data_IF_731621077702
#
_entry.id   IF_731621077702
#
_cell.length_a   1.000
_cell.length_b   1.000
_cell.length_c   1.000
_cell.angle_alpha   90.00
_cell.angle_beta   90.00
_cell.angle_gamma   90.00
#
_symmetry.space_group_name_H-M   'P 1'
#
loop_
_entity.id
_entity.type
_entity.pdbx_description
1 polymer ?
#
# COMPACT_ATOMS: atom_id res chain seq x y z
N UNK A 1 -7.05 21.73 -14.91
CA UNK A 1 -5.91 22.64 -14.39
C UNK A 1 -5.75 22.75 -12.84
N UNK A 2 -7.03 22.40 -11.97
CA UNK A 2 -6.52 23.04 -10.37
C UNK A 2 -6.10 21.44 -9.42
N UNK A 3 -5.79 20.67 -9.74
CA UNK A 3 -5.80 19.00 -9.84
C UNK A 3 -4.02 18.74 -9.54
N UNK A 4 -3.30 19.92 -10.40
CA UNK A 4 -1.78 19.69 -10.48
C UNK A 4 -1.30 20.56 -8.89
N UNK A 5 -2.20 21.33 -8.60
CA UNK A 5 -1.54 22.04 -7.70
C UNK A 5 -1.46 21.26 -6.19
N UNK A 6 -2.02 20.14 -5.90
CA UNK A 6 -1.66 19.34 -4.94
C UNK A 6 -0.23 18.39 -4.72
N UNK A 7 0.58 18.88 -4.47
CA UNK A 7 1.97 17.85 -4.54
C UNK A 7 1.68 16.34 -3.57
N UNK A 8 1.85 15.22 -4.84
CA UNK A 8 2.35 13.83 -4.31
C UNK A 8 3.43 13.97 -3.61
N UNK A 9 3.82 13.24 -2.39
CA UNK A 9 4.93 13.07 -2.23
C UNK A 9 5.56 14.19 -1.04
N UNK A 10 6.53 13.85 -0.98
CA UNK A 10 7.10 14.99 0.12
C UNK A 10 6.19 15.01 1.76
N UNK A 11 5.99 13.66 2.03
CA UNK A 11 4.79 13.59 3.30
C UNK A 11 5.98 14.27 4.44
N UNK A 12 5.28 14.61 5.43
CA UNK A 12 6.51 14.96 6.36
C UNK A 12 6.82 13.47 7.22
N UNK A 13 7.87 13.64 7.89
CA UNK A 13 8.20 12.20 8.55
C UNK A 13 8.30 13.32 10.08
N UNK A 14 7.54 12.51 11.25
CA UNK A 14 7.18 13.30 12.39
C UNK A 14 7.36 11.89 13.80
N UNK A 15 8.48 12.54 14.68
CA UNK A 15 8.65 11.32 15.43
C UNK A 15 7.66 11.15 16.45
N UNK A 16 7.50 9.86 16.62
CA UNK A 16 6.45 9.51 17.54
C UNK A 16 6.86 8.93 19.03
N UNK A 17 7.15 9.51 19.43
CA UNK A 17 7.30 9.29 21.42
C UNK A 17 6.93 8.35 22.23
N UNK A 18 5.76 7.78 21.78
CA UNK A 18 4.85 6.07 22.18
C UNK A 18 5.55 5.10 21.39
N UNK A 19 5.68 4.69 20.34
CA UNK A 19 6.27 3.73 20.29
C UNK A 19 7.65 4.25 19.51
N UNK A 20 8.36 4.96 19.79
CA UNK A 20 10.00 5.47 19.75
C UNK A 20 10.13 4.88 18.46
N UNK A 21 9.69 5.52 17.21
CA UNK A 21 9.62 5.34 15.82
C UNK A 21 9.49 6.89 15.11
N UNK A 22 9.75 6.83 13.70
CA UNK A 22 9.54 7.94 13.32
C UNK A 22 8.12 7.74 12.04
N UNK A 23 7.14 8.09 11.51
CA UNK A 23 6.43 7.56 10.90
C UNK A 23 6.31 8.61 9.61
N UNK A 24 6.46 7.94 8.75
CA UNK A 24 6.64 8.39 7.36
C UNK A 24 5.15 8.40 6.79
N UNK A 25 4.87 9.82 6.56
CA UNK A 25 2.83 10.19 6.88
C UNK A 25 2.78 10.12 5.56
N UNK A 26 2.64 9.09 4.76
CA UNK A 26 1.96 8.52 3.52
C UNK A 26 0.31 8.95 3.39
N UNK A 27 -0.10 9.06 4.39
CA UNK A 27 -1.51 9.71 4.52
C UNK A 27 -2.07 10.44 4.31
N UNK A 28 -0.46 11.36 4.55
CA UNK A 28 -0.97 13.17 3.96
C UNK A 28 -0.86 12.85 2.51
N UNK A 29 -0.61 12.26 1.58
CA UNK A 29 -0.69 12.35 0.32
C UNK A 29 -2.98 12.89 -0.10
N UNK A 30 -3.07 13.72 -0.77
CA UNK A 30 -4.37 14.05 -1.43
C UNK A 30 -5.21 13.28 -1.43
N UNK A 31 -5.54 12.31 -1.71
CA UNK A 31 -6.26 11.03 -1.58
C UNK A 31 -6.20 10.57 -0.23
N UNK A 32 -5.43 10.76 0.76
CA UNK A 32 -4.99 10.01 1.73
C UNK A 32 -4.42 8.45 1.99
N UNK A 33 -3.43 8.34 0.91
CA UNK A 33 -2.63 7.06 0.90
C UNK A 33 -1.47 7.63 0.41
N UNK A 34 -0.26 6.46 0.30
CA UNK A 34 0.52 6.27 -0.34
C UNK A 34 0.46 5.87 -2.46
N UNK A 35 -0.94 5.50 -2.02
CA UNK A 35 -1.76 4.98 -3.62
C UNK A 35 -1.71 5.89 -4.33
N UNK A 36 -1.17 7.54 -4.66
CA UNK A 36 -1.32 8.41 -5.03
C UNK A 36 -0.09 7.89 -5.66
N UNK A 37 0.71 8.17 -5.20
CA UNK A 37 2.13 8.11 -5.94
C UNK A 37 2.19 6.72 -6.93
N UNK A 38 1.96 5.91 -6.71
CA UNK A 38 1.60 4.63 -7.87
C UNK A 38 0.82 4.74 -9.01
N UNK A 39 -0.92 5.45 -8.63
CA UNK A 39 -1.40 6.15 -9.11
C UNK A 39 -1.00 6.80 -10.28
N UNK A 40 -0.13 8.10 -9.83
CA UNK A 40 -0.03 9.26 -10.63
C UNK A 40 1.49 8.62 -11.71
N UNK A 41 2.11 7.92 -11.34
CA UNK A 41 3.54 7.01 -11.93
C UNK A 41 2.88 6.56 -12.89
N UNK A 42 1.29 5.75 -12.90
CA UNK A 42 0.93 4.91 -14.25
C UNK A 42 -0.07 5.50 -14.78
N UNK A 43 -0.58 6.92 -14.40
CA UNK A 43 -1.33 8.17 -15.33
C UNK A 43 -0.18 8.55 -15.92
N UNK A 44 1.10 9.09 -15.69
CA UNK A 44 2.16 9.97 -16.04
C UNK A 44 2.92 8.88 -16.89
N UNK A 45 2.33 7.70 -17.27
CA UNK A 45 3.11 6.36 -18.00
C UNK A 45 2.31 5.84 -19.06
N UNK A 46 0.95 6.53 -19.05
CA UNK A 46 0.08 5.81 -19.99
C UNK A 46 -0.58 7.03 -20.74
N UNK A 47 -1.11 7.96 -20.05
CA UNK A 47 -1.87 9.44 -20.28
C UNK A 47 -2.95 9.78 -19.69
N UNK A 48 -2.80 10.54 -18.96
CA UNK A 48 -4.04 11.66 -18.48
C UNK A 48 -5.42 11.86 -19.62
N UNK A 49 -5.54 11.51 -20.90
CA UNK A 49 -6.34 11.42 -21.95
C UNK A 49 -6.93 9.86 -21.89
N UNK A 50 -6.51 8.76 -21.15
CA UNK A 50 -6.81 7.71 -20.70
C UNK A 50 -8.07 7.06 -20.25
N UNK A 51 -8.73 6.12 -20.03
CA UNK A 51 -9.60 5.67 -19.28
C UNK A 51 -8.85 4.82 -18.16
N UNK A 52 -9.21 4.38 -17.42
CA UNK A 52 -9.05 3.31 -16.20
C UNK A 52 -9.40 2.87 -15.40
N UNK A 53 -9.01 1.39 -15.44
CA UNK A 53 -9.82 0.14 -14.38
C UNK A 53 -8.71 -0.33 -13.58
N UNK A 54 -9.44 -0.26 -12.03
CA UNK A 54 -8.86 -1.05 -10.75
C UNK A 54 -9.77 -2.03 -10.25
N UNK A 55 -9.22 -3.48 -9.99
CA UNK A 55 -10.17 -4.31 -8.90
C UNK A 55 -9.57 -3.90 -7.35
N UNK A 56 -10.34 -2.58 -6.46
CA UNK A 56 -9.56 -2.31 -5.27
C UNK A 56 -11.48 -1.72 -4.48
N UNK A 57 -11.60 -2.09 -3.84
CA UNK A 57 -12.68 -1.34 -2.64
C UNK A 57 -11.77 -0.37 -1.45
N UNK A 58 -10.27 -0.46 -1.83
CA UNK A 58 -9.25 -0.15 -0.80
C UNK A 58 -9.16 1.40 -0.97
N UNK A 59 -7.64 2.21 -0.84
CA UNK A 59 -7.02 3.06 -1.33
C UNK A 59 -6.49 2.98 -2.19
N UNK A 60 -6.34 2.32 -3.27
CA UNK A 60 -5.96 1.96 -5.17
C UNK A 60 -7.43 2.67 -5.53
N UNK A 61 -8.39 2.17 -5.09
CA UNK A 61 -9.43 2.47 -5.90
C UNK A 61 -9.67 3.86 -5.73
N UNK A 62 -9.65 4.52 -4.58
CA UNK A 62 -9.88 5.33 -4.07
C UNK A 62 -9.01 6.51 -5.06
N UNK A 63 -8.02 6.16 -4.72
CA UNK A 63 -6.56 7.14 -5.59
C UNK A 63 -6.66 7.10 -6.72
N UNK A 64 -6.62 6.08 -7.63
CA UNK A 64 -7.55 6.39 -9.07
C UNK A 64 -8.87 6.90 -9.34
N UNK A 65 -10.17 7.21 -8.66
CA UNK A 65 -11.33 7.91 -8.60
C UNK A 65 -10.65 9.71 -7.98
N UNK A 66 -10.13 9.76 -7.49
CA UNK A 66 -10.06 10.94 -6.73
C UNK A 66 -9.06 11.88 -8.07
N UNK A 67 -8.08 11.35 -8.81
CA UNK A 67 -7.29 11.68 -9.48
C UNK A 67 -7.97 11.71 -11.28
N UNK A 68 -8.79 10.59 -11.86
CA UNK A 68 -9.33 10.52 -13.35
C UNK A 68 -10.81 10.68 -13.08
N UNK A 69 -11.32 10.98 -11.26
CA UNK A 69 -12.86 11.28 -11.68
C UNK A 69 -14.16 9.84 -12.58
N UNK A 70 -14.39 10.86 -13.53
CA UNK A 70 -15.09 9.75 -15.00
C UNK A 70 -14.38 9.14 -15.62
N UNK A 71 -13.28 9.44 -15.84
CA UNK A 71 -12.30 8.27 -16.45
C UNK A 71 -11.41 6.94 -15.79
N UNK A 72 -12.22 6.78 -14.30
CA UNK A 72 -12.13 5.93 -13.45
C UNK A 72 -13.17 4.54 -13.54
N UNK A 73 -12.70 3.69 -13.68
CA UNK A 73 -13.29 2.28 -13.63
C UNK A 73 -13.07 1.89 -11.96
N UNK A 74 -13.50 1.47 -11.30
CA UNK A 74 -13.41 0.75 -10.13
C UNK A 74 -14.36 -0.27 -9.76
N UNK A 75 -13.66 -1.74 -10.23
CA UNK A 75 -14.08 -2.82 -9.84
C UNK A 75 -14.02 -3.47 -8.50
N UNK A 76 -15.24 -3.53 -7.90
CA UNK A 76 -15.26 -4.00 -6.38
C UNK A 76 -16.68 -5.55 -6.07
N UNK A 77 -16.31 -5.98 -5.41
CA UNK A 77 -16.67 -7.50 -4.71
C UNK A 77 -17.87 -6.84 -4.32
N UNK A 78 -18.99 -8.27 -4.36
CA UNK A 78 -20.26 -7.68 -3.73
C UNK A 78 -20.14 -7.62 -2.53
N UNK A 79 -19.38 -8.32 -1.78
CA UNK A 79 -19.48 -8.24 -0.23
C UNK A 79 -18.47 -6.80 0.10
N UNK A 80 -17.94 -5.35 -0.54
CA UNK A 80 -18.02 -4.23 -0.25
C UNK A 80 -18.92 -3.33 0.32
N UNK A 81 -18.95 -2.66 1.80
CA UNK A 81 -19.85 -1.69 2.61
C UNK A 81 -20.25 -0.65 1.67
N UNK A 82 -21.51 -0.48 1.83
CA UNK A 82 -22.28 0.70 0.64
C UNK A 82 -21.77 1.96 0.98
N UNK A 83 -21.17 1.70 2.13
CA UNK A 83 -20.13 3.49 2.13
C UNK A 83 -19.36 3.36 1.03
N UNK A 84 -18.56 2.50 1.09
CA UNK A 84 -17.62 2.49 0.53
C UNK A 84 -17.28 2.74 -1.18
N UNK A 85 -18.61 2.29 -1.56
CA UNK A 85 -19.10 2.33 -3.18
C UNK A 85 -19.72 4.12 -2.95
N UNK A 86 -20.46 4.46 -1.93
CA UNK A 86 -20.85 5.38 -2.45
C UNK A 86 -19.39 6.64 -2.72
N UNK A 87 -18.28 6.34 -1.61
CA UNK A 87 -17.19 7.13 -1.16
C UNK A 87 -16.40 6.89 -2.93
N UNK A 88 -16.64 5.91 -3.13
CA UNK A 88 -15.88 5.76 -4.78
C UNK A 88 -16.55 7.14 -5.78
N UNK A 89 -18.17 6.67 -5.26
CA UNK A 89 -19.07 6.95 -6.76
C UNK A 89 -19.13 8.27 -6.16
N UNK A 90 -19.03 9.18 -5.55
CA UNK A 90 -18.51 10.75 -4.87
C UNK A 90 -17.68 11.25 -5.35
N UNK A 91 -16.26 11.05 -5.54
CA UNK A 91 -15.46 10.89 -6.31
C UNK A 91 -15.43 11.51 -7.53
N UNK A 92 -16.66 11.16 -8.45
CA UNK A 92 -16.80 10.82 -9.75
C UNK A 92 -16.66 9.69 -10.60
N UNK A 93 -15.91 8.17 -10.08
CA UNK A 93 -15.70 7.52 -10.45
C UNK A 93 -16.95 6.26 -10.99
N UNK A 94 -16.71 5.69 -11.98
CA UNK A 94 -17.98 4.31 -12.49
C UNK A 94 -17.68 3.12 -11.51
N UNK A 95 -18.44 2.99 -10.38
CA UNK A 95 -18.15 1.54 -9.69
C UNK A 95 -18.88 0.42 -10.61
N UNK A 96 -18.17 -0.73 -10.64
CA UNK A 96 -18.95 -1.82 -11.28
C UNK A 96 -18.55 -3.29 -10.04
N UNK A 97 -19.93 -3.27 -10.11
CA UNK A 97 -19.93 -4.65 -8.12
C UNK A 97 -19.97 -5.74 -9.07
N UNK A 98 -18.98 -6.61 -9.22
CA UNK A 98 -19.04 -7.94 -9.61
C UNK A 98 -17.96 -8.83 -8.83
N UNK A 99 -18.25 -10.13 -8.72
CA UNK A 99 -17.82 -11.15 -7.76
C UNK A 99 -18.13 -11.16 -6.43
N UNK A 100 -18.17 -12.01 -5.86
CA UNK A 100 -18.46 -12.60 -4.19
C UNK A 100 -17.12 -12.30 -3.49
N UNK A 101 -16.52 -12.32 -4.16
CA UNK A 101 -15.20 -11.71 -3.28
C UNK A 101 -14.12 -11.05 -4.28
N UNK A 102 -12.94 -10.50 -3.41
CA UNK A 102 -11.90 -9.60 -4.20
C UNK A 102 -11.38 -10.48 -5.54
N UNK A 103 -10.58 -11.63 -4.84
CA UNK A 103 -10.07 -12.20 -5.92
C UNK A 103 -11.15 -12.55 -7.33
N UNK A 104 -12.76 -12.96 -7.21
CA UNK A 104 -13.48 -12.82 -8.42
C UNK A 104 -13.15 -11.96 -9.28
N UNK A 105 -13.48 -10.80 -8.04
CA UNK A 105 -13.39 -9.21 -8.77
C UNK A 105 -12.12 -9.12 -9.98
N UNK A 106 -11.13 -9.38 -9.19
CA UNK A 106 -9.40 -9.18 -9.44
C UNK A 106 -9.38 -10.10 -11.07
N UNK A 107 -10.06 -11.46 -10.96
CA UNK A 107 -9.72 -12.39 -11.84
C UNK A 107 -10.82 -11.57 -13.49
N UNK A 108 -11.73 -10.91 -12.80
CA UNK A 108 -12.68 -10.35 -14.10
C UNK A 108 -12.09 -9.14 -14.35
N UNK A 109 -11.40 -8.10 -14.21
CA UNK A 109 -10.71 -7.42 -14.58
C UNK A 109 -10.09 -7.06 -15.59
N UNK A 110 -9.63 -8.19 -16.00
CA UNK A 110 -8.90 -7.91 -17.49
C UNK A 110 -9.54 -7.84 -18.51
N UNK A 111 -10.81 -9.15 -18.48
CA UNK A 111 -11.74 -9.26 -19.67
C UNK A 111 -12.34 -7.97 -19.50
N UNK A 112 -12.76 -7.37 -18.76
CA UNK A 112 -13.44 -5.77 -18.22
C UNK A 112 -12.57 -4.81 -18.78
N UNK A 113 -11.87 -5.06 -19.12
CA UNK A 113 -11.05 -3.60 -19.40
C UNK A 113 -10.94 -3.73 -20.92
N UNK A 114 -10.84 -5.06 -21.14
CA UNK A 114 -10.10 -5.36 -22.64
C UNK A 114 -11.57 -5.08 -23.12
N UNK A 115 -12.94 -5.41 -22.91
CA UNK A 115 -14.10 -5.08 -22.85
C UNK A 115 -14.76 -3.45 -23.48
N UNK A 116 -14.18 -3.10 -22.87
CA UNK A 116 -14.34 -1.43 -22.57
C UNK A 116 -13.57 -0.95 -23.39
N UNK A 117 -12.21 -1.06 -23.30
CA UNK A 117 -11.18 -0.17 -24.02
C UNK A 117 -10.25 0.39 -22.84
N UNK A 118 -10.35 -0.39 -21.45
CA UNK A 118 -9.64 0.55 -20.65
C UNK A 118 -8.62 -0.12 -20.37
N UNK A 119 -7.61 0.59 -19.56
CA UNK A 119 -6.14 0.21 -18.99
C UNK A 119 -6.31 -0.18 -17.91
N UNK A 120 -6.02 -1.29 -17.37
CA UNK A 120 -5.74 -2.34 -16.18
C UNK A 120 -4.75 -1.81 -15.89
N UNK A 121 -5.09 -1.22 -14.37
CA UNK A 121 -3.94 -0.65 -13.29
C UNK A 121 -4.34 -1.29 -11.95
N UNK A 122 -4.70 -2.71 -11.76
CA UNK A 122 -4.88 -3.17 -10.60
C UNK A 122 -3.44 -3.61 -9.70
N UNK A 123 -3.51 -3.85 -8.54
CA UNK A 123 -2.65 -4.52 -7.98
C UNK A 123 -1.65 -5.73 -8.79
N UNK A 124 -0.61 -5.58 -9.01
CA UNK A 124 0.15 -6.79 -10.16
C UNK A 124 0.35 -7.03 -10.85
N UNK A 125 -0.47 -6.09 -11.89
CA UNK A 125 -0.53 -5.74 -13.25
C UNK A 125 0.63 -5.49 -14.10
N UNK A 126 0.72 -3.83 -13.27
CA UNK A 126 1.83 -3.42 -13.71
C UNK A 126 2.56 -2.68 -12.59
N UNK A 127 3.78 -2.31 -13.18
CA UNK A 127 5.11 -1.57 -12.30
C UNK A 127 4.61 -0.76 -11.29
N UNK A 128 3.61 -0.28 -10.50
CA UNK A 128 3.09 0.48 -9.65
C UNK A 128 4.13 0.66 -8.89
N UNK A 129 5.18 -0.02 -7.96
CA UNK A 129 6.49 0.05 -6.88
C UNK A 129 6.94 1.08 -7.59
N UNK A 130 7.26 1.42 -9.02
CA UNK A 130 8.67 2.72 -9.65
C UNK A 130 7.51 3.71 -9.17
N UNK A 131 6.46 4.04 -8.22
CA UNK A 131 5.85 5.58 -8.34
C UNK A 131 6.15 5.28 -6.53
N UNK A 132 6.69 3.93 -5.63
CA UNK A 132 6.60 4.47 -4.46
C UNK A 132 8.26 4.48 -4.21
N UNK A 133 9.52 4.26 -5.32
CA UNK A 133 10.49 5.03 -4.98
C UNK A 133 11.04 5.98 -4.37
N UNK A 134 10.26 7.15 -4.84
CA UNK A 134 10.65 8.68 -4.16
C UNK A 134 10.59 8.74 -2.46
N UNK A 135 10.19 7.78 -2.26
CA UNK A 135 9.78 7.73 -0.46
C UNK A 135 11.19 7.57 0.18
N UNK A 136 11.81 6.41 -0.56
CA UNK A 136 13.50 6.17 -0.12
C UNK A 136 14.34 7.16 -0.12
N UNK A 137 14.40 8.04 -1.33
CA UNK A 137 14.88 9.42 -1.34
C UNK A 137 14.55 10.51 -0.20
N UNK A 138 13.10 10.76 -0.13
CA UNK A 138 12.99 11.64 1.31
C UNK A 138 12.94 11.32 2.52
N UNK A 139 13.48 9.69 2.54
CA UNK A 139 13.87 9.51 4.21
C UNK A 139 15.36 9.26 4.00
N UNK A 140 16.33 9.69 2.91
CA UNK A 140 17.77 9.40 2.66
C UNK A 140 18.76 10.30 3.83
N UNK A 141 18.39 11.26 4.18
CA UNK A 141 19.05 12.55 5.07
C UNK A 141 18.72 11.79 6.94
N UNK A 142 18.01 11.15 6.83
CA UNK A 142 17.19 10.76 8.62
C UNK A 142 18.26 9.61 8.89
N UNK A 143 18.75 8.94 7.89
CA UNK A 143 19.72 7.76 7.82
C UNK A 143 19.07 6.58 8.63
N UNK A 144 18.11 5.99 8.32
CA UNK A 144 17.37 4.99 9.84
C UNK A 144 18.27 3.30 8.84
N UNK A 145 17.75 2.83 10.24
CA UNK A 145 18.67 1.67 10.48
C UNK A 145 17.45 0.82 10.01
N UNK A 146 16.31 0.89 10.20
CA UNK A 146 15.15 0.11 9.89
C UNK A 146 14.06 1.02 9.04
N UNK A 147 13.10 0.14 7.90
CA UNK A 147 11.60 0.79 7.57
C UNK A 147 10.83 -0.61 7.55
N UNK A 148 9.70 -0.24 8.32
CA UNK A 148 8.72 -1.06 8.87
C UNK A 148 7.70 -0.46 7.75
N UNK A 149 7.15 -1.64 6.80
CA UNK A 149 6.40 -1.23 5.72
C UNK A 149 4.91 -2.44 5.60
N UNK A 150 4.01 -1.95 6.38
CA UNK A 150 2.71 -2.30 6.27
C UNK A 150 2.40 -2.97 4.45
N UNK A 151 2.19 -4.43 4.54
CA UNK A 151 1.67 -4.57 3.48
C UNK A 151 1.21 -5.99 2.92
N UNK A 152 0.99 -6.02 1.54
CA UNK A 152 -0.30 -7.08 1.34
C UNK A 152 0.65 -7.78 -0.11
N UNK A 153 0.74 -6.86 -0.74
CA UNK A 153 1.53 -7.80 -2.37
C UNK A 153 2.93 -7.10 -2.55
N UNK A 154 3.57 -6.53 -1.40
CA UNK A 154 4.85 -6.45 -1.39
C UNK A 154 4.97 -4.68 -2.13
N UNK A 155 4.36 -4.08 -3.09
CA UNK A 155 4.63 -3.49 -4.09
C UNK A 155 5.24 -1.97 -3.25
N UNK A 156 4.61 -1.25 -2.11
CA UNK A 156 5.31 -0.40 -1.92
C UNK A 156 6.57 -0.93 -0.95
N UNK A 157 6.69 -1.93 -0.66
CA UNK A 157 8.13 -2.43 0.14
C UNK A 157 9.14 -2.46 -0.67
N UNK A 158 8.64 -3.08 -2.15
CA UNK A 158 9.77 -3.25 -3.52
C UNK A 158 9.94 -1.78 -3.87
N UNK A 159 9.05 -1.15 -3.89
CA UNK A 159 9.52 0.11 -4.67
C UNK A 159 10.31 0.89 -3.39
N UNK A 160 10.36 1.09 -2.10
CA UNK A 160 11.34 1.23 -1.17
C UNK A 160 12.94 0.91 -1.47
N UNK A 161 12.63 -0.90 -1.56
CA UNK A 161 13.77 -1.43 -1.58
C UNK A 161 14.55 -0.86 -2.69
N UNK A 162 14.26 -1.26 -4.06
CA UNK A 162 14.44 -0.42 -5.47
C UNK A 162 15.34 0.97 -5.00
N UNK A 163 14.39 1.72 -4.51
CA UNK A 163 14.97 3.09 -4.30
C UNK A 163 16.43 3.29 -3.20
N UNK A 164 16.34 2.21 -1.72
CA UNK A 164 17.52 2.30 -1.28
C UNK A 164 18.61 1.92 -2.07
N UNK A 165 18.49 0.79 -3.16
CA UNK A 165 19.66 0.13 -3.98
C UNK A 165 19.97 0.86 -5.01
N UNK A 166 19.03 1.37 -5.73
CA UNK A 166 19.71 2.51 -6.44
C UNK A 166 20.74 3.72 -5.59
N UNK A 167 20.28 4.64 -4.35
CA UNK A 167 21.15 5.16 -4.03
C UNK A 167 22.22 4.68 -3.84
N UNK A 168 22.24 3.68 -3.13
CA UNK A 168 23.66 2.70 -3.15
C UNK A 168 24.17 2.36 -4.00
N UNK A 169 23.85 2.29 -5.03
CA UNK A 169 24.49 1.93 -6.66
C UNK A 169 25.10 3.19 -6.83
N UNK A 170 24.18 4.42 -6.98
CA UNK A 170 24.97 6.19 -7.12
C UNK A 170 25.80 6.50 -5.98
N UNK A 171 26.23 5.76 -5.40
CA UNK A 171 27.18 6.60 -3.74
C UNK A 171 26.45 7.72 -3.17
N UNK A 172 24.81 7.88 -3.31
CA UNK A 172 24.37 8.90 -2.14
C UNK A 172 24.04 8.39 -0.98
N UNK A 173 24.40 7.04 -0.73
CA UNK A 173 24.22 6.57 0.96
C UNK A 173 25.23 5.47 0.72
N UNK A 174 25.79 5.35 1.99
CA UNK A 174 27.16 4.37 3.08
C UNK A 174 26.47 3.08 2.68
N UNK A 175 25.47 2.88 3.05
CA UNK A 175 24.55 1.92 4.21
C UNK A 175 23.16 2.12 3.77
N UNK A 176 22.29 0.54 3.29
CA UNK A 176 21.20 0.70 3.22
C UNK A 176 20.26 0.29 4.74
N UNK A 177 19.25 0.46 5.04
CA UNK A 177 18.56 0.42 6.28
C UNK A 177 18.09 -0.87 5.87
N UNK A 178 17.41 -2.21 6.91
CA UNK A 178 16.59 -2.94 6.67
C UNK A 178 15.86 -2.29 6.35
N UNK A 179 14.94 -2.80 5.10
CA UNK A 179 13.31 -2.74 4.71
C UNK A 179 12.81 -3.88 5.49
N UNK A 180 11.41 -3.97 6.50
CA UNK A 180 11.08 -5.41 6.89
C UNK A 180 9.40 -4.67 6.45
N UNK A 181 8.86 -5.76 5.66
CA UNK A 181 7.80 -6.28 4.66
C UNK A 181 6.46 -6.61 6.30
N UNK A 182 5.66 -5.74 7.03
CA UNK A 182 5.21 -6.52 7.83
C UNK A 182 3.76 -7.09 7.26
N UNK A 183 3.58 -8.29 7.45
CA UNK A 183 2.46 -8.74 7.07
C UNK A 183 1.75 -9.92 8.16
N UNK A 184 0.63 -9.86 7.95
CA UNK A 184 -0.50 -11.08 8.52
C UNK A 184 0.29 -12.46 9.03
N UNK A 185 -0.16 -13.13 9.87
CA UNK A 185 0.46 -14.37 9.74
C UNK A 185 -0.32 -15.61 9.03
N UNK A 186 -1.40 -15.20 8.86
CA UNK A 186 -1.67 -16.06 7.35
C UNK A 186 -1.99 -15.40 6.36
N UNK A 187 -0.86 -14.63 5.96
CA UNK A 187 -0.38 -14.47 4.78
C UNK A 187 0.14 -15.45 4.18
N UNK A 188 -0.28 -15.79 2.64
CA UNK A 188 0.40 -16.57 2.12
C UNK A 188 1.84 -17.33 1.46
N UNK A 189 2.72 -16.05 2.18
CA UNK A 189 3.77 -16.22 2.14
C UNK A 189 4.66 -16.02 3.38
N UNK A 190 4.14 -16.14 4.30
CA UNK A 190 4.30 -16.74 5.80
C UNK A 190 4.13 -18.05 6.18
N UNK A 191 4.94 -18.31 6.91
CA UNK A 191 5.54 -19.51 6.85
C UNK A 191 4.11 -20.61 8.32
N UNK A 192 3.33 -19.32 8.79
CA UNK A 192 2.44 -19.70 9.52
C UNK A 192 1.54 -19.51 8.74
N UNK A 193 0.86 -20.93 9.28
CA UNK A 193 -0.54 -21.41 8.12
C UNK A 193 -1.29 -21.39 9.04
N UNK A 194 -1.87 -20.95 10.45
CA UNK A 194 -3.17 -20.70 11.16
C UNK A 194 -4.00 -19.85 10.63
N UNK A 195 -5.09 -19.96 10.54
CA UNK A 195 -6.05 -19.08 10.38
C UNK A 195 -6.55 -18.39 11.18
N UNK A 196 -6.21 -17.21 11.13
CA UNK A 196 -6.48 -16.02 12.11
C UNK A 196 -8.23 -16.09 12.39
N UNK A 197 -8.52 -15.47 13.52
CA UNK A 197 -9.78 -15.45 13.83
C UNK A 197 -10.62 -14.07 13.03
N UNK A 198 -11.85 -14.42 12.57
CA UNK A 198 -12.86 -13.56 11.73
C UNK A 198 -12.59 -12.34 12.24
N UNK A 199 -12.55 -11.38 13.24
CA UNK A 199 -12.40 -10.79 13.89
C UNK A 199 -11.05 -9.36 13.58
N UNK A 200 -9.99 -10.16 13.41
CA UNK A 200 -9.01 -9.64 12.86
C UNK A 200 -8.91 -9.44 11.57
N UNK A 201 -9.31 -10.66 10.76
CA UNK A 201 -9.76 -10.50 9.51
C UNK A 201 -10.58 -9.52 8.61
N UNK A 202 -11.51 -9.10 9.37
CA UNK A 202 -12.70 -7.93 9.08
C UNK A 202 -11.75 -6.73 9.33
N UNK A 203 -10.80 -6.14 10.58
CA UNK A 203 -9.92 -5.34 11.16
C UNK A 203 -9.01 -4.95 10.49
N UNK A 204 -8.24 -5.98 9.67
CA UNK A 204 -6.87 -6.23 8.59
C UNK A 204 -6.81 -6.73 7.43
N UNK A 205 -8.34 -6.09 6.59
CA UNK A 205 -8.84 -6.64 5.44
C UNK A 205 -7.91 -6.07 4.32
N UNK A 206 -7.09 -4.88 4.54
CA UNK A 206 -6.31 -3.69 3.76
C UNK A 206 -5.24 -4.59 3.59
N UNK A 207 -4.68 -5.65 4.40
CA UNK A 207 -3.56 -6.20 4.20
C UNK A 207 -3.32 -7.82 4.03
N UNK A 208 -5.14 -8.66 4.29
CA UNK A 208 -5.54 -9.54 4.05
C UNK A 208 -5.84 -10.01 2.20
N UNK A 209 -5.01 -9.90 1.50
CA UNK A 209 -5.24 -9.79 -0.05
C UNK A 209 -4.38 -11.20 -0.56
N UNK A 210 -4.90 -11.97 -1.36
CA UNK A 210 -4.76 -12.84 -2.04
C UNK A 210 -4.00 -12.98 -3.44
N UNK A 211 -2.90 -13.42 -3.75
CA UNK A 211 -2.43 -12.47 -5.09
C UNK A 211 -1.13 -13.52 -5.47
N UNK A 212 -2.02 -14.54 -6.62
CA UNK A 212 -0.68 -15.24 -7.54
C UNK A 212 0.20 -14.37 -8.26
N UNK A 213 0.29 -13.58 -8.04
CA UNK A 213 1.41 -12.18 -8.83
C UNK A 213 1.80 -11.96 -7.69
N UNK A 214 1.56 -11.71 -6.54
CA UNK A 214 2.03 -10.93 -5.53
C UNK A 214 3.63 -11.48 -5.29
N UNK A 215 3.32 -13.07 -5.61
CA UNK A 215 4.53 -14.12 -5.06
C UNK A 215 5.77 -13.84 -6.58
N UNK A 216 5.40 -12.93 -7.42
CA UNK A 216 6.53 -12.55 -8.00
C UNK A 216 7.00 -11.36 -7.04
N UNK A 217 6.45 -10.19 -7.12
CA UNK A 217 7.07 -9.36 -6.29
C UNK A 217 7.56 -9.32 -4.97
N UNK A 218 7.11 -10.48 -4.19
CA UNK A 218 8.00 -10.61 -2.71
C UNK A 218 9.03 -11.28 -2.82
N UNK A 219 9.10 -12.19 -4.48
CA UNK A 219 10.74 -12.94 -4.93
C UNK A 219 11.40 -11.57 -5.05
N UNK A 220 11.13 -10.68 -5.63
CA UNK A 220 11.85 -9.46 -6.25
C UNK A 220 12.60 -8.76 -4.80
N UNK A 221 11.03 -8.57 -4.48
CA UNK A 221 11.57 -8.06 -2.84
C UNK A 221 12.88 -8.73 -1.81
N UNK A 222 12.94 -9.74 -1.51
CA UNK A 222 13.63 -11.07 -1.40
C UNK A 222 14.87 -11.53 -1.58
N UNK A 223 15.25 -10.65 -3.39
CA UNK A 223 16.28 -10.34 -3.96
C UNK A 223 17.27 -9.34 -3.29
N UNK A 224 16.93 -8.40 -2.32
CA UNK A 224 17.58 -7.88 -1.62
C UNK A 224 17.89 -8.29 -0.49
N UNK A 225 19.44 -8.29 -0.34
CA UNK A 225 20.20 -8.69 0.76
C UNK A 225 19.78 -7.58 2.22
N UNK A 226 19.18 -6.91 2.27
CA UNK A 226 18.73 -5.52 3.01
C UNK A 226 17.26 -5.73 3.45
N UNK A 227 16.46 -7.20 2.86
CA UNK A 227 15.25 -7.03 3.29
C UNK A 227 14.49 -8.14 4.24
N UNK A 228 13.23 -8.11 4.39
CA UNK A 228 12.84 -9.36 5.18
C UNK A 228 11.13 -9.00 5.37
N UNK A 229 10.96 -10.31 5.93
CA UNK A 229 8.77 -10.54 5.58
C UNK A 229 8.93 -11.00 7.40
N UNK A 230 8.45 -10.31 8.17
CA UNK A 230 7.71 -10.52 9.47
C UNK A 230 6.41 -10.20 9.38
N UNK A 231 6.11 -11.15 10.68
CA UNK A 231 4.89 -10.92 10.98
C UNK A 231 4.35 -11.65 12.88
N UNK A 232 3.61 -10.95 13.21
CA UNK A 232 3.50 -11.98 15.16
C UNK A 232 2.03 -12.54 14.72
N UNK A 233 2.26 -13.57 15.85
CA UNK A 233 0.95 -13.92 16.64
C UNK A 233 -0.16 -13.12 17.49
N UNK A 234 0.66 -12.30 17.87
CA UNK A 234 0.03 -10.77 18.99
C UNK A 234 -0.77 -9.94 18.45
N UNK A 235 -1.66 -10.75 17.73
CA UNK A 235 -2.80 -9.89 16.87
C UNK A 235 -3.67 -8.87 18.28
N UNK A 236 -4.02 -9.40 19.55
CA UNK A 236 -4.71 -8.46 20.42
C UNK A 236 -3.92 -7.63 21.14
N UNK A 237 -2.80 -7.42 20.82
CA UNK A 237 -1.44 -6.26 21.25
C UNK A 237 -1.88 -5.80 19.82
N UNK A 238 -1.54 -5.69 19.05
CA UNK A 238 -1.82 -5.21 17.45
C UNK A 238 -3.21 -4.32 17.59
N UNK A 239 -4.27 -4.86 17.85
CA UNK A 239 -5.72 -4.18 18.49
C UNK A 239 -5.66 -2.98 18.75
N UNK A 240 -4.82 -3.19 20.13
CA UNK A 240 -5.12 -2.06 21.12
C UNK A 240 -3.96 -0.84 20.71
N UNK A 241 -3.25 -1.40 19.22
CA UNK A 241 -2.36 -0.54 19.12
C UNK A 241 -3.28 0.62 17.86
N UNK A 242 -4.49 -0.32 17.41
CA UNK A 242 -4.96 0.33 16.52
C UNK A 242 -6.21 1.26 17.09
N UNK A 243 -7.00 0.89 18.42
CA UNK A 243 -7.19 1.99 19.17
C UNK A 243 -6.51 3.43 19.48
N UNK A 244 -5.55 3.22 19.70
CA UNK A 244 -4.44 4.45 20.02
C UNK A 244 -4.46 5.04 18.57
N UNK A 245 -3.98 4.58 17.84
CA UNK A 245 -3.61 5.08 15.96
C UNK A 245 -4.82 4.61 15.23
N UNK A 246 -5.62 5.11 15.92
CA UNK A 246 -7.94 4.89 15.29
C UNK A 246 -7.73 6.19 13.87
N UNK A 247 -6.80 6.68 13.57
CA UNK A 247 -6.48 7.72 12.64
C UNK A 247 -6.34 7.12 11.30
N UNK A 248 -5.21 5.70 11.23
CA UNK A 248 -4.50 5.42 10.69
C UNK A 248 -5.25 4.07 9.75
N UNK A 249 -4.96 3.79 8.76
CA UNK A 249 -5.11 2.21 8.57
C UNK A 249 -4.66 1.12 9.16
N UNK A 250 -5.53 0.12 9.81
CA UNK A 250 -5.20 -0.76 11.02
C UNK A 250 -3.46 -1.11 10.46
N UNK A 251 -3.07 -1.79 9.48
CA UNK A 251 -1.82 -2.53 8.93
C UNK A 251 -0.63 -1.31 9.28
N UNK A 252 -0.93 -0.01 9.67
CA UNK A 252 0.37 0.57 10.48
C UNK A 252 0.11 0.25 12.07
N UNK A 253 -0.95 -0.24 12.32
CA UNK A 253 -0.69 -0.76 14.06
C UNK A 253 0.46 -1.99 13.96
N UNK A 254 0.04 -2.45 13.24
CA UNK A 254 0.86 -4.26 13.09
C UNK A 254 2.68 -3.54 12.84
N UNK A 255 3.28 -3.15 11.77
CA UNK A 255 4.32 -2.27 11.34
C UNK A 255 4.45 -1.40 12.83
N UNK A 256 4.14 -0.66 13.67
CA UNK A 256 4.37 -0.07 14.54
C UNK A 256 4.93 -1.05 15.67
N UNK A 257 4.19 -1.89 15.78
CA UNK A 257 3.86 -3.18 16.47
C UNK A 257 5.46 -4.14 17.03
N UNK A 258 5.74 -4.61 15.44
CA UNK A 258 6.84 -5.27 15.08
C UNK A 258 8.09 -4.19 15.08
N UNK A 259 8.34 -2.84 14.55
CA UNK A 259 9.42 -1.96 15.21
C UNK A 259 9.97 -2.05 16.46
N UNK A 260 8.57 -2.07 17.87
CA UNK A 260 9.26 -2.22 19.10
C UNK A 260 10.14 -3.04 19.15
N UNK A 261 10.39 -4.48 18.55
CA UNK A 261 11.48 -5.22 18.53
C UNK A 261 12.90 -5.18 17.99
N UNK A 262 12.79 -3.66 17.86
CA UNK A 262 14.12 -3.37 17.24
C UNK A 262 14.80 -2.27 17.92
N UNK A 263 15.90 -2.29 17.95
CA UNK A 263 16.76 -1.06 18.56
C UNK A 263 17.52 -0.03 17.15
N UNK A 264 17.80 0.82 17.42
CA UNK A 264 18.03 1.78 15.95
C UNK A 264 17.20 2.75 15.72
N UNK A 265 17.32 3.93 14.54
CA UNK A 265 16.59 4.73 14.08
C UNK A 265 15.25 3.76 13.41
N UNK A 266 14.31 3.42 13.21
CA UNK A 266 13.27 3.40 12.62
C UNK A 266 12.17 3.78 12.69
N UNK A 267 11.50 3.32 11.23
CA UNK A 267 10.55 4.54 10.39
C UNK A 267 9.57 3.52 10.20
N UNK A 268 8.38 3.81 10.10
CA UNK A 268 7.09 2.92 9.66
C UNK A 268 6.96 3.70 8.98
N UNK A 269 6.22 3.48 7.80
CA UNK A 269 5.33 3.87 6.68
C UNK A 269 3.73 4.27 7.16
N UNK A 270 2.94 4.89 7.48
CA UNK A 270 1.79 5.64 7.87
C UNK A 270 0.82 5.62 6.32
N UNK A 271 0.75 4.43 5.93
CA UNK A 271 0.53 4.02 4.40
C UNK A 271 -0.65 4.60 4.14
N UNK A 272 -1.72 5.03 5.07
CA UNK A 272 -3.36 5.58 4.75
C UNK A 272 -3.92 6.13 6.39
N UNK A 273 -4.91 6.75 5.68
CA UNK A 273 -6.08 7.03 6.87
C UNK A 273 -6.78 6.00 6.87
N UNK A 274 -7.79 5.53 7.86
CA UNK A 274 -8.95 4.43 7.90
C UNK A 274 -10.06 4.45 7.59
N UNK A 275 -10.73 4.27 7.25
CA UNK A 275 -11.55 4.27 6.03
C UNK A 275 -12.59 3.00 6.09
#
# INVERSE_FOLDING_TARGET
>A
MKLLEKKVGRTPVVHDEFSNCFLKMECENPSGSHKDRETLHLIEKFGWDKHYIIASSGNAGISLAYWMREKAVVLVPEITPKEKIEAIQSLGAEVIVKGRYYYESYMLVEKIARNKGLINISPCFVDRWRGDIPISYELKDLKPDYIFVPSANHTLALGIAHGFQEMKMKGLIEKTPTVISCVLPNHPFVEFTKDIEEKYKKIFNSIYTFGGKGKNLRREFLNFPFTKVESTLNLDEVLELCKKYSQFDPAVSLAIYLSKQYKGLKVVIATGVKR
#
